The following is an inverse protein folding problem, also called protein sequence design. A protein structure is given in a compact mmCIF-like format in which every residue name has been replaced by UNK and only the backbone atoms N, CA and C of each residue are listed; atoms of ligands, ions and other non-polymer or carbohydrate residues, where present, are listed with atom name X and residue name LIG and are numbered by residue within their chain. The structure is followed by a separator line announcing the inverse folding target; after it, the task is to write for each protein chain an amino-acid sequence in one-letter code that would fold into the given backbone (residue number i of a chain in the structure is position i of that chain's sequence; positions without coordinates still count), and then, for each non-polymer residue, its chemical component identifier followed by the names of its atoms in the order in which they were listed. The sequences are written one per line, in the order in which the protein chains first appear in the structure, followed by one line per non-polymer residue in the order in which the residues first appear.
data_IF_150000752807
#
_entry.id   IF_150000752807
#
_cell.length_a   1.000
_cell.length_b   1.000
_cell.length_c   1.000
_cell.angle_alpha   90.00
_cell.angle_beta   90.00
_cell.angle_gamma   90.00
#
_symmetry.space_group_name_H-M   'P 1'
#
loop_
_entity.id
_entity.type
_entity.pdbx_description
1 polymer ?
#
# COMPACT_ATOMS: atom_id res chain seq x y z
N UNK A 1 27.43 -10.41 -1.94
CA UNK A 1 27.81 -9.34 -2.36
C UNK A 1 26.60 -8.78 -3.19
N UNK A 2 26.48 -7.72 -2.93
CA UNK A 2 25.78 -6.32 -3.84
C UNK A 2 24.54 -6.34 -4.13
N UNK A 3 23.58 -6.89 -3.62
CA UNK A 3 21.75 -6.99 -4.44
C UNK A 3 21.26 -5.94 -3.62
N UNK A 4 21.58 -5.55 -2.62
CA UNK A 4 21.28 -4.10 -2.09
C UNK A 4 21.32 -3.18 -2.61
N UNK A 5 22.83 -2.28 -3.49
CA UNK A 5 23.40 -1.33 -3.69
C UNK A 5 22.51 -0.68 -5.06
N UNK A 6 21.78 -1.33 -6.03
CA UNK A 6 21.36 -1.11 -7.09
C UNK A 6 19.75 -0.89 -6.61
N UNK A 7 19.36 -1.26 -5.48
CA UNK A 7 17.78 -0.33 -4.87
C UNK A 7 18.44 0.81 -4.27
N UNK A 8 19.23 1.08 -3.84
CA UNK A 8 19.67 2.08 -2.74
C UNK A 8 19.82 3.15 -4.02
N UNK A 9 21.00 2.96 -5.09
CA UNK A 9 20.67 4.13 -5.75
C UNK A 9 19.45 4.46 -6.64
N UNK A 10 18.62 3.35 -7.18
CA UNK A 10 17.51 3.87 -7.91
C UNK A 10 16.33 4.13 -7.17
N UNK A 11 16.49 4.04 -5.99
CA UNK A 11 15.97 4.69 -4.45
C UNK A 11 16.61 6.86 -4.96
N UNK A 12 17.73 6.75 -4.97
CA UNK A 12 18.04 7.89 -4.94
C UNK A 12 18.37 8.70 -5.95
N UNK A 13 18.12 7.93 -7.23
CA UNK A 13 17.71 8.41 -8.42
C UNK A 13 16.16 8.79 -8.43
N UNK A 14 15.42 8.31 -8.15
CA UNK A 14 13.99 8.71 -7.70
C UNK A 14 14.13 9.82 -6.59
N UNK A 15 15.34 10.49 -6.34
CA UNK A 15 15.01 11.60 -5.22
C UNK A 15 14.16 11.14 -3.59
N UNK A 16 14.25 9.75 -3.33
CA UNK A 16 14.05 9.06 -2.20
C UNK A 16 14.98 9.32 -1.13
N UNK A 17 14.78 9.53 -0.14
CA UNK A 17 15.78 9.83 1.03
C UNK A 17 16.29 8.25 1.64
N UNK A 18 16.90 7.61 1.75
CA UNK A 18 17.89 6.62 2.03
C UNK A 18 18.58 6.52 3.69
N UNK A 19 18.42 7.69 3.79
CA UNK A 19 18.94 7.53 4.89
C UNK A 19 18.65 7.04 6.19
N UNK A 20 17.54 6.34 6.35
CA UNK A 20 16.58 5.46 7.00
C UNK A 20 16.63 3.48 6.57
N UNK A 21 17.55 3.32 5.25
CA UNK A 21 17.04 2.03 5.03
C UNK A 21 18.90 1.34 5.65
N UNK A 22 18.15 0.22 6.51
CA UNK A 22 19.33 -0.53 7.42
C UNK A 22 19.78 -1.31 6.28
N UNK A 23 20.99 -2.01 6.27
CA UNK A 23 21.52 -3.25 5.91
C UNK A 23 21.82 -3.94 7.04
N UNK A 24 21.43 -5.38 6.65
CA UNK A 24 22.01 -6.27 7.19
C UNK A 24 23.20 -7.07 6.52
N UNK A 25 24.30 -7.43 7.99
CA UNK A 25 25.19 -8.47 6.96
C UNK A 25 24.83 -9.93 7.31
N UNK A 26 24.13 -10.33 8.02
CA UNK A 26 23.37 -11.44 8.08
C UNK A 26 22.60 -12.25 7.30
N UNK A 27 21.73 -11.38 6.52
CA UNK A 27 20.67 -12.17 5.88
C UNK A 27 20.88 -10.90 4.43
N UNK A 28 20.26 -11.64 3.45
CA UNK A 28 19.92 -11.35 1.88
C UNK A 28 19.03 -10.32 1.91
N UNK A 29 19.15 -9.38 0.89
CA UNK A 29 17.76 -8.75 0.59
C UNK A 29 16.41 -9.89 0.27
N UNK A 30 14.95 -9.25 0.48
CA UNK A 30 14.34 -9.69 0.26
C UNK A 30 13.99 -10.17 -1.07
N UNK A 31 13.81 -10.95 -1.66
CA UNK A 31 13.62 -11.39 -3.17
C UNK A 31 11.86 -12.69 -3.58
N UNK A 32 11.47 -12.28 -4.24
CA UNK A 32 10.31 -12.53 -5.06
C UNK A 32 10.72 -13.20 -6.32
N UNK A 33 9.95 -14.44 -6.32
CA UNK A 33 10.42 -15.49 -7.54
C UNK A 33 8.91 -15.63 -8.28
N UNK A 34 9.16 -14.83 -9.45
CA UNK A 34 7.48 -15.00 -9.79
C UNK A 34 7.46 -15.90 -11.08
N UNK A 35 6.84 -17.00 -11.10
CA UNK A 35 6.37 -17.70 -12.09
C UNK A 35 5.12 -17.95 -13.18
N UNK A 36 5.18 -17.62 -14.29
CA UNK A 36 4.41 -17.53 -14.94
C UNK A 36 3.91 -18.60 -15.76
N UNK A 37 2.50 -19.61 -15.76
CA UNK A 37 2.67 -20.25 -16.86
C UNK A 37 1.82 -19.48 -18.15
N UNK A 38 1.52 -20.93 -19.15
CA UNK A 38 1.66 -20.59 -20.32
C UNK A 38 -0.02 -19.96 -20.31
N UNK A 39 -0.57 -19.99 -19.95
CA UNK A 39 -2.24 -19.72 -19.80
C UNK A 39 -2.18 -18.20 -19.36
N UNK A 40 -1.07 -17.81 -18.55
CA UNK A 40 -0.69 -16.41 -17.78
C UNK A 40 -1.06 -16.09 -16.74
N UNK A 41 -1.55 -17.24 -16.08
CA UNK A 41 -1.57 -17.90 -14.09
C UNK A 41 -0.06 -17.25 -13.53
N UNK A 42 0.18 -16.28 -12.65
CA UNK A 42 1.52 -16.30 -11.80
C UNK A 42 1.19 -16.71 -10.51
N UNK A 43 2.33 -17.34 -10.06
CA UNK A 43 2.44 -17.74 -9.10
C UNK A 43 3.94 -16.62 -8.31
N UNK A 44 3.74 -16.59 -7.11
CA UNK A 44 4.60 -15.52 -6.22
C UNK A 44 5.17 -16.54 -5.32
N UNK A 45 6.65 -16.74 -5.31
CA UNK A 45 7.72 -17.16 -4.09
C UNK A 45 8.17 -15.82 -3.43
N UNK A 46 7.77 -15.30 -2.39
CA UNK A 46 8.38 -14.71 -1.65
C UNK A 46 9.16 -15.34 -0.28
N UNK A 47 11.03 -14.78 -0.69
CA UNK A 47 11.43 -14.76 0.68
C UNK A 47 11.94 -13.32 1.18
N UNK A 48 11.53 -13.26 2.55
CA UNK A 48 11.48 -11.76 3.06
C UNK A 48 12.95 -11.52 3.46
N UNK A 49 13.75 -12.18 4.14
CA UNK A 49 15.12 -12.06 4.17
C UNK A 49 15.27 -10.82 4.74
N UNK A 50 16.12 -9.89 4.90
CA UNK A 50 16.23 -8.95 5.62
C UNK A 50 15.43 -7.63 6.02
N UNK A 51 14.21 -7.80 4.95
CA UNK A 51 12.51 -6.79 5.59
C UNK A 51 12.06 -7.86 6.62
N UNK A 52 12.09 -9.12 7.35
CA UNK A 52 12.10 -9.98 8.39
C UNK A 52 12.99 -9.50 9.74
N UNK A 53 13.85 -8.67 9.44
CA UNK A 53 14.55 -8.50 10.39
C UNK A 53 14.70 -7.38 11.35
N UNK A 54 13.66 -6.64 10.39
CA UNK A 54 13.50 -5.31 11.24
C UNK A 54 12.69 -5.37 12.62
N UNK A 55 12.93 -4.32 12.97
CA UNK A 55 12.44 -4.62 15.06
C UNK A 55 11.88 -3.19 15.32
N UNK A 56 11.32 -3.39 16.60
CA UNK A 56 10.93 -2.12 17.44
C UNK A 56 12.22 -1.10 17.10
N UNK A 57 13.78 -1.60 17.75
CA UNK A 57 14.44 -0.57 18.07
C UNK A 57 14.97 0.13 16.82
N UNK A 58 15.11 -0.71 15.68
CA UNK A 58 15.00 0.25 14.51
C UNK A 58 14.10 1.05 13.64
N UNK A 59 13.11 0.96 14.27
CA UNK A 59 11.89 1.79 13.89
C UNK A 59 12.32 3.16 14.63
N UNK A 60 12.69 3.13 16.04
CA UNK A 60 12.85 4.01 17.11
C UNK A 60 13.96 4.90 16.44
N UNK A 61 14.83 4.49 15.66
CA UNK A 61 16.27 5.00 14.84
C UNK A 61 15.66 6.06 14.50
N UNK A 62 14.44 5.94 13.06
CA UNK A 62 13.74 6.57 12.61
C UNK A 62 12.80 7.20 13.04
N UNK A 63 12.58 7.48 14.30
CA UNK A 63 11.24 8.04 15.12
C UNK A 63 11.46 9.75 14.35
N UNK A 64 12.20 10.50 14.10
CA UNK A 64 12.37 11.79 13.79
C UNK A 64 11.67 11.75 12.73
N UNK A 65 12.05 10.68 11.47
CA UNK A 65 11.20 11.03 10.38
C UNK A 65 9.97 10.57 10.11
N UNK A 66 9.51 9.71 10.86
CA UNK A 66 7.88 9.55 10.98
C UNK A 66 7.52 10.89 11.85
N UNK A 67 7.82 11.17 13.13
CA UNK A 67 7.07 12.65 13.55
C UNK A 67 7.10 14.14 12.56
N UNK A 68 7.92 13.66 11.40
CA UNK A 68 8.08 15.07 10.83
C UNK A 68 7.51 14.92 9.20
N UNK A 69 6.77 13.54 9.31
CA UNK A 69 6.11 13.29 8.05
C UNK A 69 4.70 13.34 7.95
N UNK A 70 3.98 13.49 6.92
CA UNK A 70 2.35 13.83 6.42
C UNK A 70 1.78 12.65 6.91
N UNK A 71 2.41 11.50 6.29
CA UNK A 71 1.88 9.80 6.13
C UNK A 71 2.78 8.96 6.80
N UNK A 72 2.07 7.86 7.51
CA UNK A 72 2.81 6.88 7.51
C UNK A 72 2.54 5.51 6.88
N UNK A 73 3.17 5.04 5.54
CA UNK A 73 2.53 3.95 5.20
C UNK A 73 3.27 2.64 5.31
N UNK A 74 2.59 1.52 5.62
CA UNK A 74 2.85 0.37 5.73
C UNK A 74 2.25 -0.97 4.99
N UNK A 75 2.94 -2.06 4.62
CA UNK A 75 2.55 -3.24 4.01
C UNK A 75 3.17 -4.40 5.05
N UNK A 76 2.55 -5.33 4.95
CA UNK A 76 2.57 -6.88 5.73
C UNK A 76 4.11 -7.61 5.55
N UNK A 77 4.86 -7.44 4.80
CA UNK A 77 5.53 -7.75 4.45
C UNK A 77 7.38 -7.52 5.28
N UNK A 78 7.06 -6.99 6.29
CA UNK A 78 8.09 -6.83 7.91
C UNK A 78 7.52 -6.74 9.05
N UNK A 79 7.99 -7.30 9.71
CA UNK A 79 7.17 -7.73 11.15
C UNK A 79 6.28 -6.66 11.88
N UNK A 80 5.09 -7.63 12.08
CA UNK A 80 4.10 -6.55 12.28
C UNK A 80 4.39 -5.82 14.06
N UNK A 81 5.15 -6.24 14.64
CA UNK A 81 6.20 -5.15 15.75
C UNK A 81 6.40 -3.89 15.60
N UNK A 82 7.51 -4.32 14.25
CA UNK A 82 8.38 -2.77 13.78
C UNK A 82 6.86 -1.79 12.68
N UNK A 83 5.51 -2.60 12.37
CA UNK A 83 4.74 -1.48 12.22
C UNK A 83 3.67 -0.87 12.86
N UNK A 84 3.72 -1.77 14.27
CA UNK A 84 2.82 -1.25 15.76
C UNK A 84 3.67 -0.11 15.95
N UNK A 85 4.98 -0.45 16.06
CA UNK A 85 6.07 1.07 16.79
C UNK A 85 6.02 1.72 15.90
N UNK A 86 6.14 1.96 14.59
CA UNK A 86 5.80 2.66 13.51
C UNK A 86 4.53 3.89 13.86
N UNK A 87 3.79 3.18 13.87
CA UNK A 87 2.21 3.46 13.65
C UNK A 87 1.68 4.14 15.57
N UNK A 88 2.44 3.65 16.65
CA UNK A 88 2.41 4.25 17.74
C UNK A 88 3.51 5.50 17.48
N UNK A 89 4.36 5.69 17.23
CA UNK A 89 4.56 6.79 16.89
C UNK A 89 4.26 7.94 16.09
N UNK A 90 3.79 7.65 14.83
CA UNK A 90 3.19 8.19 14.24
C UNK A 90 1.68 9.07 14.77
N UNK A 91 1.30 8.16 15.69
CA UNK A 91 -0.35 8.43 16.64
C UNK A 91 0.22 9.29 17.98
N UNK A 92 1.64 8.87 18.26
CA UNK A 92 1.67 10.26 19.19
C UNK A 92 1.71 11.38 19.07
N UNK A 93 2.43 11.77 17.69
CA UNK A 93 2.54 12.84 16.85
C UNK A 93 1.71 13.29 16.22
N UNK A 94 0.53 13.13 15.50
CA UNK A 94 -0.70 13.58 15.25
C UNK A 94 -0.31 12.82 13.28
N UNK A 95 0.24 12.01 13.26
CA UNK A 95 0.74 11.36 12.07
C UNK A 95 -0.03 10.30 11.71
N UNK A 96 -0.91 10.81 9.78
CA UNK A 96 -2.01 9.67 9.46
C UNK A 96 -1.27 8.23 9.16
N UNK A 97 -1.70 7.47 9.36
CA UNK A 97 -0.97 5.76 9.31
C UNK A 97 -2.22 5.45 8.07
N UNK A 98 -1.52 4.75 7.58
CA UNK A 98 -2.30 3.92 5.88
C UNK A 98 -1.26 2.62 6.24
N UNK A 99 -2.18 1.33 6.38
CA UNK A 99 -2.02 0.59 5.81
C UNK A 99 -2.43 -0.54 4.76
N UNK A 100 -1.35 -0.87 4.16
CA UNK A 100 -1.97 -1.87 2.82
C UNK A 100 -2.08 -3.35 3.77
N UNK A 101 -3.02 -3.89 3.66
CA UNK A 101 -2.90 -5.06 4.44
C UNK A 101 -2.57 -6.57 3.54
N UNK A 102 -1.34 -6.14 2.03
CA UNK A 102 -0.18 -7.37 1.43
C UNK A 102 0.76 -7.56 2.17
N UNK A 103 0.83 -9.09 1.88
CA UNK A 103 -0.06 -9.89 1.92
C UNK A 103 -1.09 -10.03 2.49
N UNK A 104 -1.98 -10.74 2.50
CA UNK A 104 -3.25 -10.89 3.61
C UNK A 104 -2.71 -11.70 4.71
N UNK A 105 -2.88 -11.67 5.80
CA UNK A 105 -2.60 -12.45 7.46
C UNK A 105 -3.68 -12.09 8.46
N UNK A 106 -3.26 -12.59 9.28
CA UNK A 106 -4.11 -12.21 10.72
C UNK A 106 -3.21 -11.29 11.33
N UNK A 107 -4.65 -10.16 11.32
CA UNK A 107 -4.06 -9.04 12.11
C UNK A 107 -4.50 -8.60 13.28
N UNK A 108 -3.58 -8.65 14.62
CA UNK A 108 -4.08 -8.48 16.03
C UNK A 108 -4.91 -7.04 15.72
N UNK A 109 -5.60 -7.05 16.66
CA UNK A 109 -6.81 -6.07 16.92
C UNK A 109 -5.75 -4.45 17.03
N UNK A 110 -4.92 -4.67 17.98
CA UNK A 110 -3.54 -3.35 18.26
C UNK A 110 -3.08 -2.75 17.08
N UNK A 111 -2.75 -3.51 16.18
CA UNK A 111 -2.39 -2.83 14.71
C UNK A 111 -3.70 -2.10 14.65
N UNK A 112 -4.92 -2.94 14.05
CA UNK A 112 -6.04 -2.39 13.23
C UNK A 112 -6.22 -1.40 14.31
N UNK A 113 -6.35 -0.92 15.49
CA UNK A 113 -6.47 0.21 16.56
C UNK A 113 -5.57 1.71 16.23
N UNK A 114 -4.53 1.23 15.59
CA UNK A 114 -3.39 2.29 15.15
C UNK A 114 -3.62 2.77 14.19
N UNK A 115 -4.47 1.86 12.95
CA UNK A 115 -4.64 2.16 11.36
C UNK A 115 -5.50 3.41 11.20
N UNK A 116 -5.01 4.29 10.29
CA UNK A 116 -6.49 5.53 10.36
C UNK A 116 -6.91 5.05 8.92
N UNK A 117 -5.85 4.69 8.10
CA UNK A 117 -6.76 4.49 6.94
C UNK A 117 -6.20 3.03 6.38
N UNK A 118 -6.84 2.52 5.73
CA UNK A 118 -6.77 0.75 5.41
C UNK A 118 -7.02 0.90 3.88
N UNK A 119 -6.42 -0.38 3.45
CA UNK A 119 -6.43 -0.07 1.82
C UNK A 119 -6.17 -1.31 1.14
N UNK A 120 -7.16 -2.63 1.82
CA UNK A 120 -7.12 -3.76 1.09
C UNK A 120 -7.57 -4.11 -0.47
N UNK A 121 -7.04 -4.74 -1.10
CA UNK A 121 -8.12 -5.13 -2.37
C UNK A 121 -8.92 -6.21 -1.32
N UNK A 122 -9.81 -6.42 -2.99
CA UNK A 122 -11.44 -7.82 -2.09
C UNK A 122 -10.34 -8.51 -1.82
N UNK A 123 -9.71 -9.63 -1.76
CA UNK A 123 -9.57 -10.84 -1.49
C UNK A 123 -8.98 -10.69 0.31
N UNK A 124 -7.85 -9.46 0.32
CA UNK A 124 -7.60 -8.87 1.56
C UNK A 124 -8.84 -8.47 2.61
N UNK A 125 -9.43 -8.16 1.94
CA UNK A 125 -10.71 -7.47 2.53
C UNK A 125 -11.69 -8.69 2.94
N UNK A 126 -11.91 -9.50 2.36
CA UNK A 126 -12.56 -10.72 2.21
C UNK A 126 -11.90 -11.64 3.68
N UNK A 127 -10.39 -11.83 3.48
CA UNK A 127 -9.80 -12.30 4.14
C UNK A 127 -10.14 -11.71 5.74
N UNK A 128 -9.39 -10.51 6.57
CA UNK A 128 -9.49 -10.08 7.16
C UNK A 128 -10.84 -9.70 7.96
N UNK A 129 -12.19 -9.52 7.32
CA UNK A 129 -13.07 -9.34 8.17
C UNK A 129 -13.99 -10.94 7.61
N UNK A 130 -13.40 -11.64 6.79
CA UNK A 130 -14.43 -13.10 6.97
C UNK A 130 -15.98 -12.91 6.05
N UNK A 131 -15.81 -11.41 5.18
CA UNK A 131 -17.01 -11.12 4.24
C UNK A 131 -16.58 -11.83 2.92
N UNK A 132 -17.82 -12.08 1.96
CA UNK A 132 -17.30 -12.25 0.89
C UNK A 132 -18.25 -11.27 -0.06
N UNK A 133 -16.73 -10.22 -0.79
CA UNK A 133 -17.59 -9.41 -1.76
C UNK A 133 -18.02 -9.41 -3.11
N UNK A 134 -19.65 -9.96 -3.14
CA UNK A 134 -20.52 -9.68 -4.10
C UNK A 134 -21.23 -8.48 -4.73
N UNK A 135 -21.44 -7.62 -3.92
CA UNK A 135 -21.88 -6.14 -4.21
C UNK A 135 -21.99 -5.47 -3.23
N UNK A 136 -22.66 -4.29 -3.02
CA UNK A 136 -21.70 -2.93 -2.26
C UNK A 136 -22.77 -3.38 -0.87
N UNK A 137 -23.34 -3.71 -0.52
CA UNK A 137 -23.83 -4.03 0.75
C UNK A 137 -22.66 -4.77 1.59
N UNK A 138 -22.40 -6.38 0.79
CA UNK A 138 -21.05 -6.71 1.09
C UNK A 138 -19.97 -5.54 1.77
N UNK A 139 -19.87 -4.97 0.48
CA UNK A 139 -18.65 -3.93 1.14
C UNK A 139 -18.86 -3.21 2.06
N UNK A 140 -20.17 -2.61 2.16
CA UNK A 140 -20.66 -1.45 3.54
C UNK A 140 -20.36 -2.88 4.91
N UNK A 141 -20.78 -3.77 4.69
CA UNK A 141 -20.33 -4.58 5.87
C UNK A 141 -19.33 -4.80 6.18
N UNK A 142 -18.06 -5.11 5.07
CA UNK A 142 -16.64 -5.12 5.57
C UNK A 142 -16.19 -3.68 6.22
N UNK A 143 -16.55 -2.73 6.10
CA UNK A 143 -16.28 -1.28 6.15
C UNK A 143 -16.37 -1.10 7.66
N UNK A 144 -17.58 -1.32 7.70
CA UNK A 144 -18.75 -1.75 9.05
C UNK A 144 -17.55 -2.49 10.38
N UNK A 145 -16.94 -3.47 9.67
CA UNK A 145 -15.84 -4.64 10.51
C UNK A 145 -14.41 -3.89 10.77
N UNK A 146 -14.18 -2.78 9.57
CA UNK A 146 -12.96 -1.61 10.04
C UNK A 146 -13.46 -0.75 10.99
N UNK A 147 -14.23 -0.33 10.72
CA UNK A 147 -15.13 0.84 11.55
C UNK A 147 -14.92 0.42 13.29
N UNK A 148 -15.60 -1.11 13.31
CA UNK A 148 -15.27 -1.21 14.89
C UNK A 148 -14.44 -1.08 15.21
N UNK A 149 -13.13 -1.87 14.43
CA UNK A 149 -11.49 -1.56 14.99
C UNK A 149 -10.91 -0.33 15.21
N UNK A 150 -11.58 0.54 15.42
CA UNK A 150 -11.22 2.17 14.77
C UNK A 150 -10.60 2.99 14.36
N UNK A 151 -10.03 2.15 12.53
CA UNK A 151 -9.96 2.64 11.32
C UNK A 151 -11.53 3.81 11.10
N UNK A 152 -10.99 4.68 10.63
CA UNK A 152 -11.54 6.12 10.03
C UNK A 152 -12.07 6.08 8.89
N UNK A 153 -11.22 5.39 7.44
CA UNK A 153 -11.23 5.37 6.11
C UNK A 153 -11.07 4.51 5.65
N UNK A 154 -11.42 3.31 4.65
CA UNK A 154 -11.60 2.26 4.24
C UNK A 154 -11.74 2.95 2.90
N UNK A 155 -10.70 1.93 2.05
CA UNK A 155 -10.32 2.04 0.67
C UNK A 155 -10.31 0.63 0.08
N UNK A 156 -11.12 -0.03 -1.25
CA UNK A 156 -11.52 -1.44 -1.28
C UNK A 156 -10.96 -1.22 -2.82
N UNK A 157 -9.70 -1.52 -3.08
CA UNK A 157 -9.47 -1.52 -4.75
C UNK A 157 -10.07 -2.90 -5.19
N UNK A 158 -11.24 -2.49 -6.29
CA UNK A 158 -12.15 -3.35 -6.90
C UNK A 158 -11.52 -3.68 -8.52
N UNK A 159 -10.28 -3.63 -8.63
CA UNK A 159 -9.75 -3.93 -10.10
C UNK A 159 -9.89 -2.91 -10.96
N UNK A 160 -10.91 -2.94 -12.19
CA UNK A 160 -11.35 -3.17 -13.19
C UNK A 160 -12.40 -1.63 -12.74
N UNK A 161 -13.15 -2.14 -11.46
CA UNK A 161 -14.38 -1.70 -11.70
C UNK A 161 -14.18 -0.20 -10.48
N UNK A 162 -12.56 0.10 -10.22
CA UNK A 162 -12.14 1.26 -9.41
C UNK A 162 -11.82 1.19 -8.14
N UNK A 163 -12.20 1.81 -6.72
CA UNK A 163 -11.74 2.13 -5.56
C UNK A 163 -13.09 2.14 -5.13
N UNK A 164 -13.62 1.16 -3.55
CA UNK A 164 -14.98 1.56 -3.22
C UNK A 164 -14.29 2.34 -1.75
N UNK A 165 -14.05 3.58 -1.52
CA UNK A 165 -14.18 4.38 -0.27
C UNK A 165 -15.01 4.81 0.48
N UNK A 166 -14.74 4.17 2.20
CA UNK A 166 -15.90 4.99 2.87
C UNK A 166 -14.67 5.77 3.84
N UNK A 167 -15.93 6.65 4.52
CA UNK A 167 -15.42 7.44 5.63
C UNK A 167 -16.93 7.12 6.17
N UNK A 168 -16.84 7.95 7.91
CA UNK A 168 -18.05 8.18 8.63
C UNK A 168 -19.39 9.06 8.17
N UNK A 169 -18.90 9.52 6.81
CA UNK A 169 -19.96 10.26 6.59
C UNK A 169 -20.07 10.33 4.67
N UNK A 170 -19.54 9.71 3.94
CA UNK A 170 -19.47 9.32 2.50
C UNK A 170 -18.92 7.93 2.59
N UNK A 171 -19.73 7.22 1.39
CA UNK A 171 -19.17 5.64 1.22
C UNK A 171 -19.65 5.88 -0.58
N UNK A 172 -18.96 5.74 -1.65
CA UNK A 172 -19.26 5.08 -2.96
C UNK A 172 -17.98 4.23 -3.82
N UNK A 173 -18.13 4.57 -4.79
CA UNK A 173 -17.40 3.61 -6.16
C UNK A 173 -16.29 4.88 -6.42
N UNK A 174 -15.33 5.50 -6.81
CA UNK A 174 -14.40 6.08 -8.07
C UNK A 174 -14.32 4.96 -8.47
N UNK A 175 -14.78 5.10 -9.89
CA UNK A 175 -14.62 4.32 -11.06
C UNK A 175 -12.97 4.02 -11.46
N UNK A 176 -12.77 3.13 -12.49
CA UNK A 176 -11.32 3.10 -12.97
C UNK A 176 -11.06 3.32 -14.11
N UNK A 177 -10.90 3.69 -14.80
CA UNK A 177 -10.36 4.13 -15.73
C UNK A 177 -10.18 2.73 -17.02
N UNK A 178 -10.54 2.26 -17.97
CA UNK A 178 -11.32 0.99 -18.84
C UNK A 178 -9.53 1.41 -19.75
N UNK A 179 -9.15 -0.03 -19.43
CA UNK A 179 -7.77 -0.14 -20.36
C UNK A 179 -7.31 -1.48 -20.44
N UNK A 180 -6.70 -1.90 -20.94
CA UNK A 180 -6.31 -3.39 -21.89
C UNK A 180 -5.08 -3.88 -20.73
N UNK A 181 -5.59 -4.23 -19.52
CA UNK A 181 -4.38 -4.72 -19.23
C UNK A 181 -3.47 -5.68 -19.56
N UNK A 182 -1.93 -5.70 -19.24
CA UNK A 182 -0.71 -6.59 -20.24
C UNK A 182 -0.40 -7.15 -18.94
N UNK A 183 0.33 -6.82 -17.56
CA UNK A 183 0.33 -6.83 -16.37
C UNK A 183 -0.31 -6.06 -15.15
N UNK A 184 -0.50 -6.96 -14.16
CA UNK A 184 -1.66 -6.35 -13.34
C UNK A 184 0.18 -6.19 -11.99
N UNK A 185 1.28 -6.50 -12.22
CA UNK A 185 2.34 -6.28 -11.39
C UNK A 185 2.41 -5.29 -10.80
N UNK A 186 2.34 -4.46 -9.91
CA UNK A 186 2.47 -3.12 -8.77
C UNK A 186 1.45 -2.34 -9.12
N UNK A 187 0.18 -2.74 -9.95
CA UNK A 187 -0.65 -1.75 -9.91
C UNK A 187 -1.32 -1.48 -8.22
N UNK A 188 -1.16 -1.93 -7.08
CA UNK A 188 -1.32 -1.44 -6.22
C UNK A 188 -0.67 -0.89 -5.39
N UNK A 189 0.71 -0.94 -5.46
CA UNK A 189 1.60 -0.28 -5.30
C UNK A 189 1.54 0.57 -5.83
N UNK A 190 1.61 0.79 -7.23
CA UNK A 190 1.12 2.18 -7.93
C UNK A 190 -0.22 3.31 -7.02
N UNK A 191 -1.33 2.49 -6.71
CA UNK A 191 -2.14 2.93 -6.46
C UNK A 191 -1.96 3.49 -5.37
N UNK A 192 -1.15 3.02 -4.43
CA UNK A 192 -0.86 3.47 -2.79
C UNK A 192 0.35 4.77 -3.06
N UNK A 193 1.15 4.76 -3.37
CA UNK A 193 2.09 5.39 -3.85
C UNK A 193 1.59 6.92 -4.49
N UNK A 194 0.36 6.72 -5.40
CA UNK A 194 -0.42 7.61 -6.38
C UNK A 194 -0.91 8.45 -5.14
N UNK A 195 -1.56 7.88 -4.48
CA UNK A 195 -2.66 8.09 -3.62
C UNK A 195 -2.36 9.28 -2.55
N UNK A 196 -0.96 9.03 -1.89
CA UNK A 196 -0.48 9.19 -0.71
C UNK A 196 0.24 10.58 -1.40
N UNK A 197 0.71 10.64 -2.58
CA UNK A 197 1.34 11.85 -3.03
C UNK A 197 0.88 12.89 -3.38
N UNK A 198 -1.07 12.97 -3.88
CA UNK A 198 -2.32 13.64 -3.89
C UNK A 198 -3.10 13.87 -2.54
N UNK A 199 -2.84 13.00 -1.71
CA UNK A 199 -3.41 13.19 -0.23
C UNK A 199 -2.94 14.28 0.40
N UNK A 200 -4.22 14.82 1.12
CA UNK A 200 -4.01 16.49 1.56
C UNK A 200 -3.69 15.53 3.09
N UNK A 201 -2.78 16.39 3.83
CA UNK A 201 -3.45 16.39 5.52
C UNK A 201 -4.31 15.86 6.43
N UNK A 202 -5.17 17.17 5.84
CA UNK A 202 -6.53 16.96 6.37
C UNK A 202 -7.53 16.04 5.68
N UNK A 203 -7.32 14.92 4.88
CA UNK A 203 -7.82 14.31 4.00
C UNK A 203 -8.55 15.23 3.30
N UNK A 204 -9.23 16.23 3.09
CA UNK A 204 -10.57 17.11 2.67
C UNK A 204 -10.65 16.65 0.80
N UNK A 205 -9.26 16.08 0.48
CA UNK A 205 -9.15 15.84 -1.14
C UNK A 205 -9.54 14.35 -1.05
N UNK A 206 -9.96 13.22 -0.36
CA UNK A 206 -10.26 11.76 -0.69
C UNK A 206 -10.29 11.59 -2.10
N UNK A 207 -11.18 11.65 -2.58
CA UNK A 207 -12.18 11.46 -4.53
C UNK A 207 -10.82 11.79 -5.10
N UNK A 208 -10.51 12.71 -5.02
CA UNK A 208 -9.17 13.65 -6.02
C UNK A 208 -8.23 12.88 -5.78
N UNK A 209 -7.78 12.12 -4.74
CA UNK A 209 -6.35 11.59 -4.49
C UNK A 209 -6.88 10.07 -5.18
N UNK A 210 -7.81 9.06 -4.71
CA UNK A 210 -8.44 8.61 -5.26
C UNK A 210 -8.58 8.02 -7.00
N UNK A 211 -8.93 9.12 -7.21
CA UNK A 211 -9.31 9.00 -9.03
C UNK A 211 -7.49 9.51 -9.82
N UNK A 212 -6.73 10.13 -8.99
CA UNK A 212 -5.18 10.05 -9.49
C UNK A 212 -4.72 8.53 -9.24
N UNK A 213 -4.96 8.44 -7.84
CA UNK A 213 -4.84 6.72 -8.15
C UNK A 213 -5.09 5.92 -9.20
N UNK A 214 -6.52 5.60 -9.14
CA UNK A 214 -6.98 4.79 -10.10
C UNK A 214 -6.20 5.26 -11.34
N UNK A 215 -6.08 6.91 -12.07
CA UNK A 215 -5.27 6.74 -13.58
C UNK A 215 -4.08 6.53 -13.42
N UNK A 216 -3.22 6.21 -12.49
CA UNK A 216 -1.78 6.09 -12.18
C UNK A 216 -1.48 4.49 -12.20
N UNK A 217 -2.43 3.54 -11.72
CA UNK A 217 -2.79 2.17 -11.46
C UNK A 217 -3.02 1.92 -13.16
N UNK A 218 -4.20 2.80 -13.84
CA UNK A 218 -4.54 2.42 -15.61
C UNK A 218 -3.72 2.08 -16.07
N UNK A 219 -2.59 2.83 -16.07
CA UNK A 219 -1.16 3.21 -16.99
C UNK A 219 0.15 1.78 -16.19
N UNK A 220 0.08 1.62 -14.79
CA UNK A 220 1.36 0.32 -14.67
C UNK A 220 0.34 -0.66 -15.50
N UNK A 221 -0.81 -0.72 -14.88
CA UNK A 221 -1.12 -2.77 -15.73
C UNK A 221 -1.33 -2.42 -17.14
N UNK A 222 -0.80 -1.51 -18.16
CA UNK A 222 -0.39 -1.54 -19.37
C UNK A 222 0.77 -1.65 -19.60
N UNK A 223 1.82 -1.59 -18.97
CA UNK A 223 3.12 -1.94 -19.09
C UNK A 223 3.90 -3.11 -18.58
N UNK A 224 4.36 -3.88 -18.96
CA UNK A 224 5.30 -5.31 -18.09
C UNK A 224 5.98 -4.65 -17.15
N UNK A 225 6.44 -5.42 -15.84
CA UNK A 225 7.01 -4.89 -14.86
C UNK A 225 6.46 -4.25 -13.73
N UNK A 226 7.49 -4.63 -12.56
CA UNK A 226 6.88 -3.86 -11.18
C UNK A 226 7.77 -2.25 -10.93
N UNK A 227 8.38 -1.39 -10.51
CA UNK A 227 8.89 -0.35 -10.68
C UNK A 227 8.96 -0.08 -11.68
N UNK A 228 9.40 -0.74 -13.14
CA UNK A 228 9.87 -0.09 -14.18
C UNK A 228 8.23 0.35 -14.97
N UNK A 229 6.96 -0.14 -14.46
CA UNK A 229 5.64 -0.06 -15.08
C UNK A 229 5.41 1.44 -14.44
N UNK A 230 5.94 1.38 -13.07
CA UNK A 230 5.27 2.73 -12.60
C UNK A 230 5.15 4.24 -13.04
N UNK A 231 3.82 4.96 -13.79
CA UNK A 231 4.39 5.78 -14.37
C UNK A 231 4.69 7.42 -13.65
N UNK A 232 5.50 8.34 -14.33
CA UNK A 232 5.46 9.50 -13.89
C UNK A 232 4.63 10.42 -13.18
N UNK A 233 4.20 11.31 -12.25
CA UNK A 233 3.27 12.61 -12.22
C UNK A 233 2.87 12.97 -13.42
N UNK A 234 3.92 13.27 -14.10
CA UNK A 234 3.93 13.65 -15.92
C UNK A 234 3.29 13.27 -16.90
N UNK A 235 3.40 11.91 -16.36
CA UNK A 235 2.71 10.94 -17.77
C UNK A 235 1.39 10.59 -16.98
N UNK A 236 0.79 10.56 -15.99
CA UNK A 236 -0.52 10.43 -15.88
C UNK A 236 -1.29 11.60 -15.90
N UNK A 237 -0.23 12.94 -16.00
CA UNK A 237 -1.50 14.39 -16.11
C UNK A 237 -1.43 14.60 -17.88
N UNK A 238 -0.37 13.78 -18.59
CA UNK A 238 -0.36 13.96 -19.80
C UNK A 238 -1.61 13.61 -19.96
N UNK A 239 -2.08 12.10 -20.28
CA UNK A 239 -3.37 11.13 -20.29
C UNK A 239 -4.49 11.95 -20.27
N UNK A 240 -4.70 11.95 -18.47
CA UNK A 240 -5.65 12.14 -18.01
C UNK A 240 -6.31 14.07 -17.94
N UNK A 241 -5.33 14.48 -18.57
CA UNK A 241 -5.84 16.48 -19.03
C UNK A 241 -6.89 16.51 -20.18
#
# INVERSE_FOLDING_TARGET
EGNADFIIDDFKEASINTDYILTSENEETGQAFITVTDEGQNTILVYGGANMTLNAEDVNHGEQAIREADFVVAQLEIPIEAIEQAFKIAKAHGVTTILNPAPAIDLPDSLLSLTDIIIPNETEAERLSGISIKNEADMQQTVDYFFERGISTVLITLGEQGTYFATQHDSHIVPAYQVKAIDTTAAGDTFIGAFVSRLERDLSNLEDAIRFANQASSLTVQRKGAQASIPTYKEVTAQYQ
#
